data_IF_244322882715
#
_entry.id   IF_244322882715
#
_cell.length_a   1.000
_cell.length_b   1.000
_cell.length_c   1.000
_cell.angle_alpha   90.00
_cell.angle_beta   90.00
_cell.angle_gamma   90.00
#
_symmetry.space_group_name_H-M   'P 1'
#
loop_
_entity.id
_entity.type
_entity.pdbx_description
1 polymer ?
#
# COMPACT_ATOMS: atom_id res chain seq x y z
N UNK A 1 -1.54 6.51 10.88
CA UNK A 1 -0.35 6.57 11.17
C UNK A 1 0.06 4.67 11.46
N UNK A 2 1.16 4.24 10.32
CA UNK A 2 2.15 2.97 10.32
C UNK A 2 2.89 3.04 10.74
N UNK A 3 3.45 2.44 12.06
CA UNK A 3 4.63 2.10 12.63
C UNK A 3 5.93 0.62 12.28
N UNK A 4 7.04 1.52 11.48
CA UNK A 4 7.88 0.18 11.12
C UNK A 4 9.12 0.09 11.99
N UNK A 5 8.89 -1.68 12.02
CA UNK A 5 10.87 -1.64 12.69
C UNK A 5 11.73 -0.99 11.77
N UNK A 6 12.64 0.08 12.13
CA UNK A 6 13.52 -0.15 11.21
C UNK A 6 14.87 -0.70 10.97
N UNK A 7 14.81 -1.37 9.84
CA UNK A 7 16.18 -2.08 9.36
C UNK A 7 17.05 -1.18 9.06
N UNK A 8 18.66 -2.00 9.75
CA UNK A 8 19.55 -1.19 9.46
C UNK A 8 20.02 -1.76 8.15
N UNK A 9 21.30 -0.52 7.61
CA UNK A 9 21.44 -0.29 5.88
C UNK A 9 21.18 -1.65 5.64
N UNK A 10 21.01 -2.29 3.89
CA UNK A 10 21.19 -2.99 3.30
C UNK A 10 22.59 -3.51 2.92
N UNK A 11 22.93 -5.19 3.59
CA UNK A 11 23.81 -5.39 3.13
C UNK A 11 24.17 -5.62 1.60
N UNK A 12 25.35 -5.25 1.23
CA UNK A 12 25.59 -5.17 0.32
C UNK A 12 25.26 -6.40 -0.72
N UNK A 13 25.66 -7.80 -0.58
CA UNK A 13 25.35 -9.00 -1.33
C UNK A 13 23.41 -9.67 -0.71
N UNK A 14 22.59 -8.59 -0.34
CA UNK A 14 21.09 -8.65 -0.94
C UNK A 14 20.66 -7.81 -2.25
N UNK A 15 20.06 -8.85 -2.92
CA UNK A 15 19.10 -8.38 -4.12
C UNK A 15 18.53 -7.22 -4.22
N UNK A 16 18.68 -5.66 -4.78
CA UNK A 16 17.90 -5.07 -4.76
C UNK A 16 16.84 -4.88 -5.24
N UNK A 17 16.31 -5.79 -5.94
CA UNK A 17 14.82 -6.20 -5.99
C UNK A 17 14.55 -7.28 -6.56
N UNK A 18 13.16 -8.03 -6.23
CA UNK A 18 12.56 -6.63 -5.29
C UNK A 18 13.04 -6.20 -4.42
N UNK A 19 12.59 -5.46 -3.89
CA UNK A 19 12.45 -4.63 -2.42
C UNK A 19 11.68 -4.96 -1.68
N UNK A 20 12.46 -5.82 -0.22
CA UNK A 20 11.95 -6.55 0.85
C UNK A 20 11.68 -5.67 2.00
N UNK A 21 12.19 -4.59 2.52
CA UNK A 21 11.94 -3.84 3.09
C UNK A 21 10.34 -2.79 3.23
N UNK A 22 9.66 -3.53 4.21
CA UNK A 22 7.98 -3.13 3.91
C UNK A 22 8.00 -1.59 4.07
N UNK A 23 9.00 -1.01 4.55
CA UNK A 23 8.93 0.73 4.91
C UNK A 23 9.42 1.22 3.61
N UNK A 24 10.27 0.83 2.67
CA UNK A 24 11.07 1.71 1.83
C UNK A 24 9.76 1.45 0.51
N UNK A 25 9.13 0.28 0.79
CA UNK A 25 8.06 -0.28 -0.17
C UNK A 25 7.44 0.48 0.11
N UNK A 26 6.33 0.81 0.60
CA UNK A 26 5.36 1.68 1.29
C UNK A 26 5.69 3.48 1.09
N UNK A 27 7.35 3.38 1.86
CA UNK A 27 7.40 5.31 1.58
C UNK A 27 7.62 5.23 0.07
N UNK A 28 8.16 4.95 -0.18
CA UNK A 28 8.51 5.10 -1.91
C UNK A 28 7.47 4.96 -2.60
N UNK A 29 6.50 4.25 -2.58
CA UNK A 29 4.91 3.90 -3.47
C UNK A 29 4.29 5.31 -2.86
N UNK A 30 4.19 5.95 -1.60
CA UNK A 30 2.94 6.94 -1.37
C UNK A 30 4.02 8.05 -1.80
N UNK A 31 5.06 8.45 -1.90
CA UNK A 31 6.13 9.62 -1.98
C UNK A 31 5.51 9.61 -3.77
N UNK A 32 5.65 8.70 -4.75
CA UNK A 32 5.70 8.71 -5.93
C UNK A 32 3.89 8.74 -6.17
N UNK A 33 2.92 8.24 -5.81
CA UNK A 33 1.88 8.41 -5.61
C UNK A 33 1.51 9.75 -5.43
N UNK A 34 1.60 10.31 -4.28
CA UNK A 34 1.72 11.73 -3.90
C UNK A 34 2.15 13.18 -4.84
N UNK A 35 3.42 12.73 -5.74
CA UNK A 35 3.91 13.62 -6.46
C UNK A 35 3.37 13.58 -7.60
N UNK A 36 2.62 12.50 -8.37
CA UNK A 36 2.01 12.23 -9.27
C UNK A 36 0.43 12.14 -9.16
N UNK A 37 -0.35 13.06 -7.53
CA UNK A 37 -1.75 13.88 -7.47
C UNK A 37 -2.51 12.54 -7.23
N UNK A 38 -2.26 11.12 -7.54
CA UNK A 38 -3.15 9.91 -6.89
C UNK A 38 -3.61 10.18 -5.64
N UNK A 39 -3.26 10.45 -4.75
CA UNK A 39 -3.39 10.63 -3.36
C UNK A 39 -4.80 11.43 -3.62
N UNK A 40 -4.75 12.71 -4.59
CA UNK A 40 -6.03 13.69 -4.28
C UNK A 40 -7.17 13.24 -5.21
N UNK A 41 -6.71 12.56 -6.34
CA UNK A 41 -7.81 11.78 -6.79
C UNK A 41 -8.79 10.94 -5.77
N UNK A 42 -8.66 10.57 -4.74
CA UNK A 42 -9.09 9.59 -3.76
C UNK A 42 -8.47 7.93 -4.24
N UNK A 43 -7.97 7.58 -4.73
CA UNK A 43 -7.35 6.26 -5.26
C UNK A 43 -6.80 5.76 -3.74
N UNK A 44 -5.85 6.74 -3.44
CA UNK A 44 -5.02 6.11 -2.51
C UNK A 44 -5.46 7.39 -1.45
N UNK A 45 -5.18 6.60 0.24
CA UNK A 45 -5.28 7.72 1.20
C UNK A 45 -3.88 8.78 0.89
N UNK A 46 -4.34 10.23 1.31
CA UNK A 46 -3.12 11.13 1.62
C UNK A 46 -1.84 10.51 2.69
N UNK A 47 -1.07 11.00 1.62
CA UNK A 47 0.15 10.85 2.53
C UNK A 47 0.38 12.23 2.59
N UNK A 48 1.16 12.20 3.96
CA UNK A 48 1.20 13.78 4.71
C UNK A 48 2.94 13.70 4.55
N UNK A 49 3.77 12.84 5.33
CA UNK A 49 4.73 12.88 5.89
C UNK A 49 5.38 11.47 6.23
N UNK A 50 6.49 11.30 6.14
CA UNK A 50 7.42 10.05 7.16
C UNK A 50 7.72 11.24 8.35
N UNK A 51 7.69 9.99 9.71
CA UNK A 51 8.51 10.31 11.44
C UNK A 51 9.45 9.79 11.57
N UNK A 52 10.86 10.29 11.61
CA UNK A 52 11.85 8.92 12.21
C UNK A 52 12.24 9.08 13.54
N UNK A 53 13.20 8.19 13.90
CA UNK A 53 13.53 8.13 14.98
C UNK A 53 12.43 8.67 16.58
N UNK A 54 11.29 7.74 16.28
CA UNK A 54 10.55 7.72 17.15
C UNK A 54 10.73 7.33 18.44
N UNK A 55 11.15 7.56 20.10
CA UNK A 55 10.97 7.46 21.27
C UNK A 55 10.19 6.55 21.49
N UNK A 56 10.35 5.37 21.30
CA UNK A 56 9.63 3.87 22.13
C UNK A 56 8.85 4.17 23.34
N UNK A 57 9.67 4.79 24.43
CA UNK A 57 9.40 5.01 25.29
C UNK A 57 8.41 6.01 25.78
N UNK A 58 8.68 7.21 25.61
CA UNK A 58 7.61 8.63 25.64
C UNK A 58 6.39 8.49 25.38
N UNK A 59 6.01 6.74 25.17
CA UNK A 59 4.44 6.80 24.37
C UNK A 59 3.83 5.59 24.90
N UNK A 60 4.70 5.27 25.82
CA UNK A 60 4.04 4.25 27.20
C UNK A 60 2.63 4.56 27.50
N UNK A 61 1.51 3.87 27.98
CA UNK A 61 1.59 2.49 27.90
C UNK A 61 1.04 1.53 26.85
N UNK A 62 0.78 2.36 25.70
CA UNK A 62 0.28 1.56 24.72
C UNK A 62 1.42 1.61 23.51
N UNK A 63 0.48 0.78 22.00
CA UNK A 63 0.94 -0.12 21.46
C UNK A 63 2.58 0.00 20.81
N UNK A 64 3.49 1.08 21.50
CA UNK A 64 4.92 0.80 20.66
C UNK A 64 5.82 0.09 21.35
N UNK A 65 5.08 -0.78 22.55
CA UNK A 65 5.94 -1.72 23.71
C UNK A 65 6.54 -2.65 22.84
N UNK A 66 6.12 -2.78 21.89
CA UNK A 66 6.65 -3.96 21.12
C UNK A 66 8.44 -3.61 20.19
N UNK A 67 8.51 -2.36 20.19
CA UNK A 67 9.57 -1.58 19.36
C UNK A 67 10.77 -0.89 20.27
N UNK A 68 10.11 -1.49 22.11
CA UNK A 68 11.55 -0.97 22.90
C UNK A 68 12.46 -1.70 23.05
N UNK A 69 12.75 -3.29 22.57
CA UNK A 69 13.88 -4.11 22.06
C UNK A 69 14.50 -3.48 20.59
N UNK A 70 13.92 -2.81 20.23
CA UNK A 70 14.58 -2.57 18.24
C UNK A 70 16.06 -1.96 18.65
N UNK A 71 16.82 -2.29 18.26
CA UNK A 71 18.41 -1.87 17.70
C UNK A 71 18.40 -0.52 17.09
N UNK A 72 17.33 -0.04 16.38
CA UNK A 72 17.25 1.12 15.54
C UNK A 72 15.59 1.47 16.13
N UNK A 73 15.96 3.10 16.47
CA UNK A 73 14.13 3.90 16.31
C UNK A 73 13.47 3.74 15.22
N UNK A 74 12.06 3.44 15.77
CA UNK A 74 11.50 3.32 14.56
C UNK A 74 10.81 4.47 13.64
N UNK A 75 10.37 4.20 12.95
CA UNK A 75 9.76 4.98 11.75
C UNK A 75 8.70 5.18 11.35
N UNK A 76 7.84 5.90 10.95
CA UNK A 76 6.65 5.70 11.17
C UNK A 76 6.10 6.83 9.24
N UNK A 77 4.93 6.69 8.75
CA UNK A 77 4.46 6.80 7.88
C UNK A 77 3.13 7.36 8.49
N UNK A 78 2.38 8.67 7.52
CA UNK A 78 1.31 9.39 8.54
C UNK A 78 0.82 9.50 7.28
N UNK A 79 -0.28 8.95 6.78
CA UNK A 79 -1.50 8.93 6.03
C UNK A 79 -2.51 9.44 6.86
N UNK A 80 -3.93 9.80 5.52
CA UNK A 80 -5.42 9.85 6.23
C UNK A 80 -6.07 8.41 6.96
N UNK A 81 -6.49 9.37 7.90
CA UNK A 81 -7.77 8.25 8.33
C UNK A 81 -8.74 9.05 7.65
N UNK A 82 -9.39 7.50 6.52
CA UNK A 82 -10.68 7.56 6.16
C UNK A 82 -11.79 7.05 6.86
N UNK A 83 -12.82 8.16 7.31
CA UNK A 83 -13.77 7.96 8.01
C UNK A 83 -14.93 6.97 7.36
N UNK A 84 -15.99 5.95 7.90
CA UNK A 84 -16.63 5.27 7.31
C UNK A 84 -16.23 4.15 6.58
N UNK A 85 -14.70 3.88 6.41
CA UNK A 85 -13.98 3.33 5.08
C UNK A 85 -14.65 1.66 5.62
N UNK A 86 -14.88 1.18 4.78
CA UNK A 86 -15.37 -0.40 4.73
C UNK A 86 -14.64 -1.20 3.77
N UNK A 87 -13.98 -2.40 4.17
CA UNK A 87 -13.21 -3.68 3.49
C UNK A 87 -14.60 -4.20 2.31
N UNK A 88 -14.33 -4.37 0.96
CA UNK A 88 -14.31 -5.15 -0.23
C UNK A 88 -14.86 -6.58 0.28
N UNK A 89 -16.30 -7.07 0.58
CA UNK A 89 -16.46 -8.41 0.62
C UNK A 89 -17.71 -8.92 -0.31
N UNK A 90 -18.30 -9.72 -0.02
CA UNK A 90 -19.34 -10.34 -0.88
C UNK A 90 -20.55 -9.54 -0.57
N UNK A 91 -20.88 -8.66 0.16
CA UNK A 91 -22.47 -7.85 0.32
C UNK A 91 -22.11 -6.98 -0.50
N UNK A 92 -21.24 -5.92 -0.59
CA UNK A 92 -20.32 -5.08 -1.07
C UNK A 92 -19.52 -5.18 -2.39
N UNK A 93 -19.63 -5.99 -3.17
CA UNK A 93 -19.01 -6.66 -4.61
C UNK A 93 -20.29 -6.46 -5.37
N UNK A 94 -20.00 -5.09 -6.34
CA UNK A 94 -20.53 -5.64 -7.90
C UNK A 94 -19.71 -4.75 -8.93
N UNK A 95 -19.62 -5.16 -10.12
CA UNK A 95 -18.93 -5.42 -11.44
C UNK A 95 -18.47 -3.95 -11.44
N UNK A 96 -19.37 -3.16 -11.71
CA UNK A 96 -18.74 -1.48 -11.85
C UNK A 96 -17.85 -1.18 -10.77
N UNK A 97 -18.05 -1.55 -9.79
CA UNK A 97 -16.97 -1.47 -8.79
C UNK A 97 -15.60 -1.67 -9.05
N UNK A 98 -15.80 -3.01 -9.17
CA UNK A 98 -14.64 -4.16 -9.69
C UNK A 98 -13.93 -3.26 -10.79
N UNK A 99 -14.61 -2.79 -11.59
CA UNK A 99 -13.94 -1.94 -12.87
C UNK A 99 -13.39 -0.67 -12.42
N UNK A 100 -13.65 0.47 -11.20
CA UNK A 100 -12.86 1.00 -10.88
C UNK A 100 -11.52 0.83 -10.11
N UNK A 101 -11.87 -0.02 -9.55
CA UNK A 101 -10.35 -0.73 -8.52
C UNK A 101 -9.41 -1.09 -9.78
N UNK A 102 -9.82 -1.88 -10.72
CA UNK A 102 -9.07 -2.41 -12.18
C UNK A 102 -8.45 -0.71 -12.34
N UNK A 103 -9.14 -0.18 -12.45
CA UNK A 103 -8.81 1.44 -13.53
C UNK A 103 -8.22 1.79 -12.70
N UNK A 104 -8.19 1.64 -11.44
CA UNK A 104 -7.05 2.61 -10.36
C UNK A 104 -5.96 2.09 -10.31
N UNK A 105 -5.84 0.73 -10.43
CA UNK A 105 -4.84 -0.08 -10.12
C UNK A 105 -3.48 0.01 -11.77
N UNK A 106 -4.47 0.28 -12.88
CA UNK A 106 -3.50 0.93 -14.03
C UNK A 106 -3.34 2.18 -13.95
N UNK A 107 -3.90 3.18 -13.25
CA UNK A 107 -3.70 4.40 -12.90
C UNK A 107 -2.51 4.49 -12.35
N UNK A 108 -2.50 3.57 -11.19
CA UNK A 108 -1.37 3.54 -10.15
C UNK A 108 0.07 3.00 -10.71
N UNK A 109 -0.23 1.85 -11.56
CA UNK A 109 0.47 1.25 -12.28
C UNK A 109 1.46 2.18 -13.62
N UNK A 110 0.71 3.03 -14.23
CA UNK A 110 0.87 4.59 -14.58
C UNK A 110 2.00 5.45 -14.13
N UNK A 111 1.83 5.62 -13.28
CA UNK A 111 3.06 6.44 -12.49
C UNK A 111 4.12 5.53 -11.99
N UNK A 112 4.80 4.01 -12.30
CA UNK A 112 5.22 3.47 -12.25
C UNK A 112 5.50 2.56 -10.86
N UNK A 113 3.89 2.84 -10.20
CA UNK A 113 3.79 2.46 -8.80
C UNK A 113 3.06 0.53 -8.74
N UNK A 114 4.03 -0.55 -8.69
CA UNK A 114 2.74 -1.91 -8.36
C UNK A 114 2.64 -2.09 -7.52
N UNK A 115 0.86 -2.05 -6.46
CA UNK A 115 0.75 -2.43 -5.57
C UNK A 115 1.58 -3.56 -4.85
N UNK A 116 1.31 -4.98 -5.69
CA UNK A 116 1.61 -6.20 -5.29
C UNK A 116 1.21 -7.11 -4.43
N UNK A 117 -0.18 -6.31 -3.63
CA UNK A 117 -0.80 -6.78 -2.84
C UNK A 117 -2.48 -6.80 -3.11
N UNK A 118 -2.85 -7.24 -3.75
CA UNK A 118 -4.63 -7.05 -4.85
C UNK A 118 -5.37 -8.01 -3.74
N UNK A 119 -5.52 -7.86 -2.48
CA UNK A 119 -6.25 -8.69 -1.41
C UNK A 119 -7.53 -7.83 -1.20
N UNK A 120 -8.92 -8.25 -1.25
CA UNK A 120 -10.08 -7.62 -0.47
C UNK A 120 -9.55 -6.69 0.92
N UNK A 121 -9.02 -7.36 1.61
CA UNK A 121 -8.81 -6.26 2.68
C UNK A 121 -7.94 -5.12 2.46
N UNK A 122 -7.26 -5.24 1.75
CA UNK A 122 -6.55 -3.58 0.63
C UNK A 122 -7.47 -3.03 -0.05
N UNK A 123 -8.74 -3.34 -0.32
CA UNK A 123 -10.02 -2.56 -1.40
C UNK A 123 -10.69 -2.13 -0.56
N UNK A 124 -10.82 -1.21 -0.29
CA UNK A 124 -11.56 -0.25 0.91
C UNK A 124 -12.83 0.79 -0.46
N UNK A 125 -14.05 0.61 0.31
CA UNK A 125 -14.80 1.63 -0.32
C UNK A 125 -15.27 2.51 0.65
N UNK A 126 -16.09 3.79 1.25
CA UNK A 126 -16.54 4.37 1.44
C UNK A 126 -18.01 4.94 1.54
N UNK A 127 -18.92 4.05 2.51
CA UNK A 127 -20.89 4.15 2.43
C UNK A 127 -21.16 4.72 1.48
N UNK A 128 -20.67 5.96 2.13
CA UNK A 128 -21.74 7.21 1.06
C UNK A 128 -20.88 7.58 -0.20
N UNK A 129 -19.91 7.06 -0.86
CA UNK A 129 -19.49 7.32 -1.89
C UNK A 129 -19.34 5.92 -2.97
N UNK A 130 -20.41 5.38 -3.24
CA UNK A 130 -20.22 4.32 -3.99
C UNK A 130 -19.05 4.10 -5.01
N UNK A 131 -18.91 5.07 -5.69
CA UNK A 131 -17.42 5.15 -6.67
C UNK A 131 -16.27 5.58 -6.28
N UNK A 132 -16.30 5.74 -4.92
CA UNK A 132 -14.92 5.71 -4.42
C UNK A 132 -14.81 4.28 -3.93
N UNK A 133 -13.12 4.32 -4.91
CA UNK A 133 -12.85 2.92 -4.87
C UNK A 133 -11.12 3.54 -4.44
N UNK A 134 -10.86 2.77 -2.85
CA UNK A 134 -9.65 3.40 -2.19
C UNK A 134 -8.71 2.36 -2.35
N UNK A 135 -7.27 2.04 -2.74
CA UNK A 135 -6.50 1.07 -2.55
C UNK A 135 -5.79 1.14 -1.42
N UNK A 136 -5.82 0.58 -0.29
CA UNK A 136 -4.53 1.04 0.56
C UNK A 136 -3.29 -0.34 0.77
N UNK A 137 -2.50 -0.15 1.72
CA UNK A 137 -1.33 -1.14 2.09
C UNK A 137 -0.07 -1.54 0.97
N UNK A 138 0.39 -0.43 0.73
CA UNK A 138 1.52 -0.41 -0.28
C UNK A 138 2.74 -1.34 0.17
N UNK A 139 2.42 -1.87 1.31
CA UNK A 139 3.69 -2.32 2.11
C UNK A 139 4.77 -3.31 1.21
N UNK A 140 4.06 -3.93 0.12
CA UNK A 140 4.78 -5.02 -0.96
C UNK A 140 4.91 -4.15 -2.39
N UNK A 141 4.95 -2.59 -2.35
CA UNK A 141 4.64 -2.38 -3.39
C UNK A 141 6.10 -2.30 -4.40
N UNK A 142 6.53 -1.76 -5.87
CA UNK A 142 7.39 -2.24 -5.78
C UNK A 142 7.60 -0.90 -7.29
N UNK A 143 8.26 0.18 -7.07
CA UNK A 143 8.76 1.56 -7.64
C UNK A 143 9.47 1.07 -9.21
N UNK A 144 9.32 1.46 -9.96
CA UNK A 144 10.02 1.35 -11.50
C UNK A 144 10.89 2.76 -11.46
N UNK A 145 12.26 2.06 -12.06
CA UNK A 145 13.27 3.69 -11.83
C UNK A 145 12.93 4.14 -13.53
N UNK A 146 12.27 3.48 -14.69
CA UNK A 146 12.40 3.46 -16.26
C UNK A 146 10.56 2.77 -16.86
N UNK A 147 10.38 3.52 -17.66
CA UNK A 147 9.42 3.27 -18.52
C UNK A 147 9.19 2.06 -18.88
N UNK A 148 8.15 1.46 -18.15
CA UNK A 148 7.96 -0.33 -18.68
C UNK A 148 7.84 -0.81 -19.79
N UNK A 149 8.76 -1.56 -20.35
CA UNK A 149 8.63 -2.25 -21.36
C UNK A 149 7.70 -3.10 -21.10
N UNK A 150 6.86 -3.85 -22.70
CA UNK A 150 5.96 -4.12 -22.92
C UNK A 150 5.39 -6.09 -22.19
N UNK A 151 6.90 -6.24 -21.35
CA UNK A 151 7.05 -7.19 -20.68
C UNK A 151 6.81 -7.48 -19.40
N UNK A 152 6.45 -5.57 -19.05
CA UNK A 152 6.06 -5.60 -17.68
C UNK A 152 4.18 -5.13 -17.36
N UNK A 153 4.11 -5.28 -18.64
CA UNK A 153 3.06 -4.67 -18.90
C UNK A 153 1.63 -5.65 -18.85
N UNK A 154 2.21 -6.93 -18.52
CA UNK A 154 1.18 -7.77 -18.60
C UNK A 154 0.56 -8.05 -16.99
N UNK A 155 -0.18 -7.81 -16.55
CA UNK A 155 -1.16 -8.23 -15.33
C UNK A 155 -0.89 -9.72 -15.16
N UNK A 156 -0.36 -10.16 -14.01
CA UNK A 156 -0.39 -11.51 -13.65
C UNK A 156 -1.56 -12.37 -13.51
N UNK A 157 -1.49 -12.74 -14.95
CA UNK A 157 -2.48 -13.69 -15.61
C UNK A 157 -2.91 -15.31 -14.42
N UNK A 158 -3.74 -15.07 -13.32
CA UNK A 158 -3.65 -15.77 -12.32
C UNK A 158 -4.04 -15.82 -11.12
N UNK A 159 -3.87 -14.56 -10.16
CA UNK A 159 -4.15 -14.52 -9.23
C UNK A 159 -5.96 -14.25 -8.80
N UNK A 160 -6.63 -13.83 -10.09
CA UNK A 160 -8.08 -13.16 -9.21
C UNK A 160 -9.23 -14.64 -9.84
N UNK A 161 -8.19 -15.69 -10.28
CA UNK A 161 -9.00 -17.03 -10.53
C UNK A 161 -8.85 -18.03 -9.63
N UNK A 162 -8.22 -17.57 -8.63
CA UNK A 162 -8.01 -18.56 -7.13
C UNK A 162 -9.33 -18.16 -6.36
N UNK A 163 -9.92 -17.20 -6.31
CA UNK A 163 -11.27 -16.69 -5.38
C UNK A 163 -12.66 -17.70 -6.68
N UNK A 164 -12.73 -18.70 -7.37
CA UNK A 164 -13.68 -18.86 -7.85
C UNK A 164 -13.55 -20.31 -7.16
N UNK A 165 -12.82 -21.18 -7.32
CA UNK A 165 -12.37 -22.66 -6.39
C UNK A 165 -12.66 -22.99 -5.08
N UNK A 166 -12.70 -21.69 -4.36
CA UNK A 166 -13.84 -21.73 -2.85
C UNK A 166 -15.20 -21.75 -2.40
N UNK A 167 -15.83 -21.21 -3.59
CA UNK A 167 -17.52 -20.72 -3.53
C UNK A 167 -18.36 -21.60 -4.62
N UNK A 168 -17.70 -22.50 -5.02
CA UNK A 168 -18.55 -23.84 -6.05
C UNK A 168 -19.32 -24.83 -5.40
#
# INVERSE_FOLDING_TARGET
MRVHHARGPKLPYKSCIPEKNIFICESMAYQWLAQAGICACGITSHFYRIIENIDPIQHLPHPKIKFVKDENSPTAILSDYILNMKELNWINYYEKRMQNFVDDLNTVYKVLVQHSSVHSRNMTIVEEDLKRATWIDFNRAQTFSQELTERNMTPPKGEMDKTRQYYG
#
